data_IF_208927762379
#
_entry.id   IF_208927762379
#
_cell.length_a   1.000
_cell.length_b   1.000
_cell.length_c   1.000
_cell.angle_alpha   90.00
_cell.angle_beta   90.00
_cell.angle_gamma   90.00
#
_symmetry.space_group_name_H-M   'P 1'
#
loop_
_entity.id
_entity.type
_entity.pdbx_description
1 polymer ?
#
# COMPACT_ATOMS: atom_id res chain seq x y z
N UNK A 1 12.06 -9.91 -18.18
CA UNK A 1 10.84 -10.46 -17.68
C UNK A 1 11.30 -10.92 -15.96
N UNK A 2 10.31 -10.25 -15.32
CA UNK A 2 10.00 -10.97 -13.96
C UNK A 2 9.92 -12.51 -14.12
N UNK A 3 11.21 -12.90 -13.04
CA UNK A 3 10.78 -14.40 -13.10
C UNK A 3 9.97 -14.82 -12.59
N UNK A 4 9.45 -15.78 -12.98
CA UNK A 4 8.08 -16.34 -12.47
C UNK A 4 8.20 -17.44 -11.22
N UNK A 5 8.03 -16.62 -9.68
CA UNK A 5 8.27 -17.19 -8.98
C UNK A 5 6.87 -17.77 -7.85
N UNK A 6 6.66 -18.72 -7.55
CA UNK A 6 5.15 -18.88 -6.91
C UNK A 6 4.71 -17.75 -6.75
N UNK A 7 3.40 -17.48 -6.84
CA UNK A 7 2.95 -16.33 -6.17
C UNK A 7 2.26 -17.27 -5.42
N UNK A 8 2.23 -16.84 -4.23
CA UNK A 8 1.78 -17.29 -2.48
C UNK A 8 0.25 -16.80 -2.20
N UNK A 9 -1.24 -17.67 -2.92
CA UNK A 9 -2.12 -17.61 -2.18
C UNK A 9 -2.56 -17.33 -1.29
N UNK A 10 -2.77 -16.54 -0.03
CA UNK A 10 -3.42 -16.73 1.17
C UNK A 10 -4.49 -16.29 1.39
N UNK A 11 -5.30 -17.27 2.12
CA UNK A 11 -7.15 -17.25 2.75
C UNK A 11 -7.23 -15.99 3.35
N UNK A 12 -8.32 -15.22 2.91
CA UNK A 12 -9.10 -14.21 4.02
C UNK A 12 -8.95 -12.81 3.20
N UNK A 13 -9.18 -11.52 4.07
CA UNK A 13 -8.82 -10.18 3.58
C UNK A 13 -7.66 -10.40 4.39
N UNK A 14 -6.42 -9.28 3.06
CA UNK A 14 -5.69 -8.77 3.80
C UNK A 14 -5.34 -7.07 4.71
N UNK A 15 -5.03 -7.27 5.57
CA UNK A 15 -4.30 -6.29 6.16
C UNK A 15 -3.64 -5.43 5.98
N UNK A 16 -4.25 -4.21 4.72
CA UNK A 16 -3.37 -3.10 4.54
C UNK A 16 -2.83 -2.50 5.20
N UNK A 17 -3.29 -2.50 6.15
CA UNK A 17 -2.22 -1.18 7.13
C UNK A 17 -1.07 -1.93 7.65
N UNK A 18 -1.07 -3.21 7.70
CA UNK A 18 0.41 -4.22 7.94
C UNK A 18 1.15 -4.34 6.75
N UNK A 19 0.68 -4.30 5.55
CA UNK A 19 1.75 -4.49 4.28
C UNK A 19 2.12 -2.83 4.17
N UNK A 20 1.42 -1.91 4.68
CA UNK A 20 2.19 -0.69 4.34
C UNK A 20 2.90 0.00 4.99
N UNK A 21 2.89 -0.16 6.28
CA UNK A 21 3.43 0.28 7.45
C UNK A 21 4.60 -1.15 7.22
N UNK A 22 4.79 -2.17 7.09
CA UNK A 22 6.26 -2.99 6.93
C UNK A 22 6.42 -2.56 5.81
N UNK A 23 6.44 -1.91 4.44
CA UNK A 23 7.19 -1.06 3.89
C UNK A 23 7.49 0.16 4.37
N UNK A 24 7.17 1.20 4.67
CA UNK A 24 7.80 2.16 5.38
C UNK A 24 8.72 1.69 6.55
N UNK A 25 8.69 0.69 7.59
CA UNK A 25 9.50 0.15 8.61
C UNK A 25 10.50 -0.24 7.71
N UNK A 26 11.01 -0.99 6.61
CA UNK A 26 11.47 -1.51 6.03
C UNK A 26 12.43 -0.58 4.99
N UNK A 27 11.80 0.83 4.78
CA UNK A 27 12.48 1.20 3.60
C UNK A 27 13.30 2.41 4.59
N UNK A 28 14.70 2.36 3.51
CA UNK A 28 15.25 3.98 3.63
C UNK A 28 14.72 4.58 3.10
N UNK A 29 14.85 5.89 4.09
CA UNK A 29 14.58 7.45 3.98
C UNK A 29 14.70 7.99 2.03
N UNK A 30 15.46 7.27 1.30
CA UNK A 30 15.72 7.59 0.06
C UNK A 30 15.17 7.24 -0.82
N UNK A 31 13.99 6.19 -0.44
CA UNK A 31 13.41 5.31 -0.96
C UNK A 31 11.70 5.58 -1.18
N UNK A 32 11.18 5.66 -2.36
CA UNK A 32 9.80 6.37 -2.59
C UNK A 32 8.76 4.77 -2.36
N UNK A 33 7.72 4.83 -2.03
CA UNK A 33 6.62 3.87 -2.18
C UNK A 33 5.45 4.79 -2.57
N UNK A 34 5.00 4.27 -3.58
CA UNK A 34 3.70 4.30 -4.95
C UNK A 34 2.58 3.24 -4.31
N UNK A 35 1.64 3.51 -3.95
CA UNK A 35 0.43 2.96 -3.72
C UNK A 35 -0.84 3.37 -4.75
N UNK A 36 -1.11 2.32 -5.61
CA UNK A 36 -2.36 2.40 -6.12
C UNK A 36 -3.81 1.75 -5.79
N UNK A 37 -4.30 2.22 -5.32
CA UNK A 37 -6.01 1.33 -5.39
C UNK A 37 -7.37 1.86 -5.76
N UNK A 38 -7.81 0.68 -5.94
CA UNK A 38 -9.12 0.88 -7.14
C UNK A 38 -10.04 -0.48 -6.51
N UNK A 39 -10.92 -0.01 -6.17
CA UNK A 39 -12.16 -0.90 -5.81
C UNK A 39 -13.16 -0.45 -5.08
N UNK A 40 -13.96 -1.34 -3.69
CA UNK A 40 -15.43 -0.50 -3.25
C UNK A 40 -14.27 1.16 -1.78
N UNK A 41 -15.07 1.91 -2.00
CA UNK A 41 -15.58 2.93 -0.81
C UNK A 41 -14.48 2.17 0.24
N UNK A 42 -14.67 1.97 1.01
CA UNK A 42 -14.81 1.10 2.23
C UNK A 42 -12.85 0.37 2.09
N UNK A 43 -12.30 0.02 0.60
CA UNK A 43 -11.23 -0.30 0.35
C UNK A 43 -10.38 0.59 0.18
N UNK A 44 -11.00 2.10 -0.47
CA UNK A 44 -10.08 3.25 -0.68
C UNK A 44 -10.25 4.40 0.83
N UNK A 45 -10.70 3.81 1.63
CA UNK A 45 -10.68 4.74 2.82
C UNK A 45 -9.56 4.30 3.84
N UNK A 46 -9.72 2.70 3.86
CA UNK A 46 -8.18 2.09 4.48
C UNK A 46 -7.22 2.33 3.91
N UNK A 47 -7.08 2.68 2.26
CA UNK A 47 -5.74 3.03 1.90
C UNK A 47 -5.81 4.22 2.14
N UNK A 48 -6.30 5.27 2.55
CA UNK A 48 -6.08 6.66 2.29
C UNK A 48 -5.67 6.90 3.82
N UNK A 49 -6.58 6.84 4.82
CA UNK A 49 -6.15 6.38 6.35
C UNK A 49 -5.05 5.86 6.83
N UNK A 50 -4.18 4.84 6.52
CA UNK A 50 -3.05 4.05 6.06
C UNK A 50 -2.43 5.16 5.65
N UNK A 51 -2.72 5.29 4.41
CA UNK A 51 -1.22 6.38 3.53
C UNK A 51 -1.15 7.30 4.42
N UNK A 52 -1.69 7.88 5.35
CA UNK A 52 -1.66 9.38 5.99
C UNK A 52 -0.72 8.72 7.40
N UNK A 53 -1.14 7.82 7.59
CA UNK A 53 -0.52 6.68 8.64
C UNK A 53 1.43 6.75 8.62
N UNK A 54 1.19 6.58 7.05
CA UNK A 54 2.84 6.29 6.75
C UNK A 54 3.58 6.95 6.47
N UNK A 55 3.12 8.45 6.73
CA UNK A 55 4.03 9.44 6.49
C UNK A 55 4.75 10.07 8.12
N UNK A 56 6.12 9.32 7.43
CA UNK A 56 7.43 9.52 8.52
C UNK A 56 8.21 10.79 8.43
N UNK A 57 9.21 11.69 8.96
CA UNK A 57 9.88 12.57 9.69
C UNK A 57 11.15 11.94 8.59
N UNK A 58 11.54 10.04 8.85
CA UNK A 58 12.72 9.62 8.85
C UNK A 58 12.44 8.39 7.71
N UNK A 59 11.18 7.84 7.28
CA UNK A 59 10.69 7.10 6.40
C UNK A 59 10.78 7.30 4.74
N UNK A 60 10.24 6.38 3.76
CA UNK A 60 10.47 6.55 2.72
C UNK A 60 9.71 7.77 2.33
N UNK A 61 9.93 8.38 0.86
CA UNK A 61 8.19 9.32 0.82
C UNK A 61 7.36 8.16 -0.10
N UNK A 62 6.18 8.78 0.49
CA UNK A 62 4.71 8.06 0.21
C UNK A 62 4.23 8.77 -0.77
N UNK A 63 3.44 8.29 -1.94
CA UNK A 63 2.50 8.62 -2.38
C UNK A 63 1.24 8.13 -2.76
N UNK A 64 0.15 8.49 -2.93
CA UNK A 64 -1.01 7.53 -3.22
C UNK A 64 -1.83 7.78 -4.37
N UNK A 65 -2.44 7.05 -4.97
CA UNK A 65 -2.86 7.24 -6.22
C UNK A 65 -4.64 6.29 -6.08
N UNK A 66 -5.67 6.93 -5.71
CA UNK A 66 -6.93 6.40 -5.76
C UNK A 66 -7.69 6.67 -7.21
N UNK A 67 -7.86 5.35 -7.61
CA UNK A 67 -9.47 5.16 -8.88
C UNK A 67 -10.50 5.43 -8.45
N UNK A 68 -11.65 5.54 -8.85
CA UNK A 68 -13.10 5.57 -8.21
C UNK A 68 -13.65 5.05 -9.83
N UNK A 69 -14.09 3.73 -9.65
CA UNK A 69 -15.05 3.47 -10.92
C UNK A 69 -16.19 3.71 -10.04
N UNK A 70 -17.09 4.07 -10.60
CA UNK A 70 -19.27 4.09 -10.25
C UNK A 70 -19.64 3.06 -10.38
N UNK A 71 -19.66 1.55 -9.95
CA UNK A 71 -19.93 0.23 -10.43
C UNK A 71 -20.60 0.24 -9.26
#
# INVERSE_FOLDING_TARGET
>A
EVPGGDIRTLPGRPSIAALMEGLVDAGAPTKRVIVGACGPEGLLETVNDTASRCIRPDGPSFTLHTEGFGW
#
